data_IF_432631922154
#
_entry.id   IF_432631922154
#
_cell.length_a   1.000
_cell.length_b   1.000
_cell.length_c   1.000
_cell.angle_alpha   90.00
_cell.angle_beta   90.00
_cell.angle_gamma   90.00
#
_symmetry.space_group_name_H-M   'P 1'
#
loop_
_entity.id
_entity.type
_entity.pdbx_description
1 polymer ?
#
# COMPACT_ATOMS: atom_id res chain seq x y z
N UNK A 1 19.31 21.33 -3.58
CA UNK A 1 18.56 20.80 -2.26
C UNK A 1 17.15 21.12 -3.29
N UNK A 2 16.36 19.99 -2.55
CA UNK A 2 15.08 19.23 -3.20
C UNK A 2 14.75 18.51 -4.24
N UNK A 3 15.06 17.69 -4.18
CA UNK A 3 13.64 16.77 -5.55
C UNK A 3 13.58 15.27 -4.55
N UNK A 4 13.22 15.33 -3.55
CA UNK A 4 12.93 13.97 -2.85
C UNK A 4 11.19 14.39 -3.55
N UNK A 5 10.49 13.68 -4.64
CA UNK A 5 9.26 13.41 -4.19
C UNK A 5 8.46 12.80 -3.59
N UNK A 6 7.90 13.10 -2.27
CA UNK A 6 7.79 12.63 -1.39
C UNK A 6 6.38 11.92 -1.73
N UNK A 7 6.65 10.90 -2.11
CA UNK A 7 5.45 9.85 -2.62
C UNK A 7 4.99 9.41 -0.74
N UNK A 8 3.45 9.73 -0.74
CA UNK A 8 2.48 9.53 0.54
C UNK A 8 1.44 9.11 0.16
N UNK A 9 0.96 7.69 0.48
CA UNK A 9 -0.61 7.91 0.01
C UNK A 9 -1.12 6.60 1.03
N UNK A 10 -2.34 6.67 1.66
CA UNK A 10 -3.58 5.33 2.39
C UNK A 10 -3.55 4.29 1.52
N UNK A 11 -3.31 3.08 2.07
CA UNK A 11 -4.09 2.31 1.17
C UNK A 11 -4.84 1.70 1.99
N UNK A 12 -6.47 1.34 1.64
CA UNK A 12 -7.38 0.83 2.70
C UNK A 12 -8.15 -0.27 1.29
N UNK A 13 -8.52 -1.02 2.24
CA UNK A 13 -9.21 -2.79 1.57
C UNK A 13 -10.68 -2.30 0.73
N UNK A 14 -10.51 -2.51 -0.33
CA UNK A 14 -11.74 -2.13 -1.13
C UNK A 14 -12.87 -2.93 -1.05
N UNK A 15 -14.25 -1.70 -0.72
CA UNK A 15 -15.47 -2.62 -0.28
C UNK A 15 -15.78 -3.58 -1.35
N UNK A 16 -16.85 -4.26 -0.43
CA UNK A 16 -17.06 -5.78 -1.45
C UNK A 16 -18.46 -5.23 -2.43
N UNK A 17 -19.42 -4.37 -2.14
CA UNK A 17 -19.99 -3.49 -3.16
C UNK A 17 -19.17 -2.88 -4.18
N UNK A 18 -17.73 -2.56 -4.37
CA UNK A 18 -17.32 -1.49 -5.33
C UNK A 18 -15.67 -2.61 -6.01
N UNK A 19 -15.71 -4.00 -5.38
CA UNK A 19 -14.96 -4.99 -5.74
C UNK A 19 -15.38 -5.60 -7.61
N UNK A 20 -14.26 -5.14 -7.56
CA UNK A 20 -14.76 -5.95 -9.87
C UNK A 20 -14.86 -7.39 -9.25
N UNK A 21 -15.34 -7.73 -10.44
CA UNK A 21 -15.92 -9.42 -10.71
C UNK A 21 -14.61 -10.23 -10.13
N UNK A 22 -13.26 -10.27 -10.51
CA UNK A 22 -12.29 -10.61 -10.54
C UNK A 22 -11.90 -10.11 -9.54
N UNK A 23 -12.01 -9.36 -8.55
CA UNK A 23 -11.47 -8.73 -7.38
C UNK A 23 -11.10 -10.16 -5.92
N UNK A 24 -10.05 -9.76 -5.32
CA UNK A 24 -10.38 -10.55 -4.35
C UNK A 24 -10.62 -10.22 -2.88
N UNK A 25 -12.17 -10.67 -2.58
CA UNK A 25 -12.70 -10.51 -1.25
C UNK A 25 -11.75 -9.84 -0.46
N UNK A 26 -11.33 -8.96 0.35
CA UNK A 26 -11.23 -8.72 1.73
C UNK A 26 -9.04 -8.35 1.73
N UNK A 27 -8.78 -8.92 0.08
CA UNK A 27 -7.04 -8.78 0.12
C UNK A 27 -6.82 -7.49 -1.26
N UNK A 28 -7.69 -7.01 -1.90
CA UNK A 28 -7.25 -5.62 -3.00
C UNK A 28 -7.19 -4.66 -2.00
N UNK A 29 -6.71 -3.49 -2.68
CA UNK A 29 -6.91 -2.43 -1.77
C UNK A 29 -6.91 -1.46 -3.09
N UNK A 30 -6.88 0.29 -2.92
CA UNK A 30 -7.38 0.80 -3.46
C UNK A 30 -6.48 1.17 -4.29
N UNK A 31 -4.73 1.51 -3.24
CA UNK A 31 -3.83 2.15 -3.72
C UNK A 31 -2.47 1.30 -3.37
N UNK A 32 -2.00 0.51 -4.48
CA UNK A 32 -1.19 -0.59 -4.25
C UNK A 32 0.22 -0.36 -4.10
N UNK A 33 1.10 -0.52 -3.06
CA UNK A 33 2.32 -0.26 -3.37
C UNK A 33 3.58 -1.16 -4.27
N UNK A 34 4.12 -0.49 -5.40
CA UNK A 34 4.22 -0.44 -6.39
C UNK A 34 5.66 -0.56 -6.34
N UNK A 35 6.81 -1.49 -6.47
CA UNK A 35 8.23 -1.60 -6.17
C UNK A 35 8.47 -2.32 -7.34
N UNK A 36 10.33 -1.86 -7.57
CA UNK A 36 10.89 -2.53 -8.58
C UNK A 36 11.42 -3.33 -8.70
N UNK A 37 11.71 -4.61 -9.33
CA UNK A 37 11.75 -5.84 -9.41
C UNK A 37 13.38 -5.92 -9.64
N UNK A 38 14.31 -7.15 -8.52
CA UNK A 38 15.70 -7.12 -8.63
C UNK A 38 16.33 -5.90 -8.25
N UNK A 39 15.72 -5.45 -7.43
CA UNK A 39 16.55 -4.12 -6.57
C UNK A 39 16.42 -4.48 -5.22
N UNK A 40 17.57 -3.70 -4.34
CA UNK A 40 17.88 -4.27 -2.76
C UNK A 40 16.42 -3.18 -2.64
N UNK A 41 15.37 -3.07 -1.95
CA UNK A 41 14.88 -2.81 -1.26
C UNK A 41 14.87 -2.59 0.66
N UNK A 42 14.63 -1.80 1.04
CA UNK A 42 14.71 -1.93 2.57
C UNK A 42 13.49 -0.95 3.23
N UNK A 43 12.26 -1.62 4.12
CA UNK A 43 11.23 -1.29 4.29
C UNK A 43 11.65 -0.79 5.91
N UNK A 44 10.85 0.45 6.22
CA UNK A 44 11.15 0.63 7.61
C UNK A 44 9.63 0.54 8.39
N UNK A 45 9.14 0.01 9.06
CA UNK A 45 7.90 -0.04 9.58
C UNK A 45 7.53 0.39 11.27
N UNK A 46 6.32 1.22 11.06
CA UNK A 46 6.22 2.13 12.36
C UNK A 46 4.76 2.01 12.46
N UNK A 47 4.67 1.83 13.73
CA UNK A 47 2.48 2.24 14.06
C UNK A 47 2.36 3.18 14.49
N UNK A 48 1.13 4.37 14.09
CA UNK A 48 1.32 5.10 14.93
C UNK A 48 -0.18 5.71 15.71
N UNK A 49 -0.54 4.07 16.02
CA UNK A 49 -1.61 4.04 17.24
C UNK A 49 -1.01 2.72 17.65
N UNK A 50 -2.11 1.52 17.68
CA UNK A 50 -1.52 0.03 18.38
C UNK A 50 -0.69 -0.48 17.19
N UNK A 51 -0.05 -1.44 17.50
CA UNK A 51 0.30 -2.80 17.13
C UNK A 51 -0.38 -3.21 16.00
N UNK A 52 0.88 -3.44 14.35
CA UNK A 52 0.43 -4.15 13.40
C UNK A 52 1.16 -4.76 13.17
N UNK A 53 0.91 -6.01 12.50
CA UNK A 53 1.88 -6.80 11.69
C UNK A 53 2.37 -7.33 10.09
#
# INVERSE_FOLDING_TARGET
>A
MNNFLQIEFDSYIVPSNELSEDGFRLLDVDNRTVLPINTQIRVLIRAADVIHS
#
